data_IF_155658768977
#
_entry.id   IF_155658768977
#
_cell.length_a   1.000
_cell.length_b   1.000
_cell.length_c   1.000
_cell.angle_alpha   90.00
_cell.angle_beta   90.00
_cell.angle_gamma   90.00
#
_symmetry.space_group_name_H-M   'P 1'
#
loop_
_entity.id
_entity.type
_entity.pdbx_description
1 polymer ?
#
# COMPACT_ATOMS: atom_id res chain seq x y z
N UNK A 1 -10.70 -1.59 10.50
CA UNK A 1 -11.49 -2.40 9.65
C UNK A 1 -10.56 -3.91 9.88
N UNK A 2 -11.57 -4.99 9.40
CA UNK A 2 -11.36 -6.01 10.07
C UNK A 2 -11.02 -6.89 11.30
N UNK A 3 -12.27 -6.36 12.03
CA UNK A 3 -12.57 -6.93 13.40
C UNK A 3 -13.81 -8.00 13.21
N UNK A 4 -14.34 -8.74 12.07
CA UNK A 4 -15.69 -9.27 12.04
C UNK A 4 -14.73 -10.60 11.06
N UNK A 5 -13.21 -10.39 10.86
CA UNK A 5 -11.97 -11.70 10.16
C UNK A 5 -11.61 -12.06 11.45
N UNK A 6 -11.24 -11.25 12.42
CA UNK A 6 -10.06 -11.41 13.42
C UNK A 6 -11.33 -12.16 14.57
N UNK A 7 -12.39 -11.82 14.30
CA UNK A 7 -13.62 -12.19 15.74
C UNK A 7 -14.08 -13.96 15.37
N UNK A 8 -14.23 -14.16 14.02
CA UNK A 8 -14.71 -15.25 13.14
C UNK A 8 -13.34 -16.27 13.47
N UNK A 9 -12.46 -15.92 13.19
CA UNK A 9 -11.07 -16.49 13.18
C UNK A 9 -11.00 -16.64 14.59
N UNK A 10 -11.12 -16.17 15.37
CA UNK A 10 -10.91 -16.26 17.24
C UNK A 10 -11.81 -17.62 17.56
N UNK A 11 -13.11 -17.37 17.29
CA UNK A 11 -14.38 -18.37 17.37
C UNK A 11 -13.66 -19.68 16.74
N UNK A 12 -13.56 -19.84 15.56
CA UNK A 12 -12.49 -21.05 14.91
C UNK A 12 -11.70 -21.72 15.89
N UNK A 13 -10.79 -20.69 16.19
CA UNK A 13 -9.56 -21.51 16.88
C UNK A 13 -9.61 -21.94 18.20
N UNK A 14 -10.82 -21.23 19.09
CA UNK A 14 -11.58 -21.90 20.12
C UNK A 14 -12.18 -22.99 20.07
N UNK A 15 -13.07 -22.68 19.42
CA UNK A 15 -13.69 -24.06 19.05
C UNK A 15 -12.95 -25.18 18.88
N UNK A 16 -11.63 -25.45 17.61
CA UNK A 16 -11.03 -26.39 17.62
C UNK A 16 -10.12 -26.47 18.77
N UNK A 17 -9.47 -26.01 19.39
CA UNK A 17 -8.63 -26.20 20.91
C UNK A 17 -9.34 -26.51 22.04
N UNK A 18 -10.99 -26.18 21.75
CA UNK A 18 -12.04 -26.69 23.03
C UNK A 18 -11.46 -25.72 24.69
N UNK A 19 -11.12 -24.67 24.02
CA UNK A 19 -10.69 -23.23 24.95
C UNK A 19 -11.76 -22.08 25.16
N UNK A 20 -11.95 -21.49 25.97
CA UNK A 20 -12.40 -20.23 25.77
C UNK A 20 -12.02 -19.41 24.94
N UNK A 21 -12.73 -18.60 23.95
CA UNK A 21 -11.89 -17.45 23.37
C UNK A 21 -11.15 -16.15 23.83
N UNK A 22 -11.41 -15.97 25.10
CA UNK A 22 -10.53 -14.91 25.93
C UNK A 22 -9.24 -16.07 26.05
N UNK A 23 -8.79 -17.20 26.23
CA UNK A 23 -7.55 -17.61 26.45
C UNK A 23 -6.76 -17.90 25.19
N UNK A 24 -7.51 -17.19 24.48
CA UNK A 24 -6.73 -17.17 23.04
C UNK A 24 -5.68 -16.05 22.98
N UNK A 25 -4.06 -16.21 22.42
CA UNK A 25 -3.01 -15.42 22.41
C UNK A 25 -3.46 -14.79 21.18
N UNK A 26 -3.43 -12.87 21.45
CA UNK A 26 -3.83 -12.42 20.14
C UNK A 26 -2.68 -12.34 19.14
N UNK A 27 -1.82 -13.09 19.68
CA UNK A 27 -0.56 -13.22 18.37
C UNK A 27 -0.97 -14.18 17.58
N UNK A 28 -1.78 -15.23 18.22
CA UNK A 28 -1.92 -16.54 17.46
C UNK A 28 -3.10 -15.82 16.19
N UNK A 29 -3.81 -15.09 16.65
CA UNK A 29 -4.82 -14.60 15.92
C UNK A 29 -4.32 -13.79 14.71
N UNK A 30 -3.62 -12.61 15.03
CA UNK A 30 -2.90 -11.59 14.71
C UNK A 30 -1.60 -12.79 13.37
N UNK A 31 -0.96 -13.71 13.96
CA UNK A 31 -0.09 -14.52 12.72
C UNK A 31 -1.35 -15.07 11.94
N UNK A 32 -1.73 -16.00 11.75
CA UNK A 32 -2.72 -16.46 11.09
C UNK A 32 -3.90 -15.21 9.91
N UNK A 33 -4.31 -14.21 10.69
CA UNK A 33 -4.59 -13.51 9.48
C UNK A 33 -3.34 -12.81 8.90
N UNK A 34 -2.60 -12.70 9.39
CA UNK A 34 -1.46 -11.81 8.57
C UNK A 34 -1.24 -13.23 7.10
N UNK A 35 -1.24 -14.27 7.42
CA UNK A 35 -0.99 -15.80 7.10
C UNK A 35 -2.18 -16.10 6.14
N UNK A 36 -3.45 -15.40 5.80
CA UNK A 36 -4.64 -16.03 5.18
C UNK A 36 -4.15 -16.09 4.13
N UNK A 37 -4.64 -17.20 3.62
CA UNK A 37 -4.28 -17.66 2.11
C UNK A 37 -5.58 -17.13 0.98
N UNK A 38 -6.30 -16.79 1.71
CA UNK A 38 -7.66 -16.40 0.85
C UNK A 38 -8.27 -14.64 1.33
N UNK A 39 -7.40 -14.08 2.20
CA UNK A 39 -8.33 -13.17 2.78
C UNK A 39 -7.06 -12.58 3.92
N UNK A 40 -5.96 -12.41 3.09
CA UNK A 40 -4.91 -11.92 4.30
C UNK A 40 -5.32 -10.41 4.68
N UNK A 41 -5.38 -10.19 6.05
CA UNK A 41 -5.08 -8.93 6.35
C UNK A 41 -4.62 -8.16 7.57
N UNK A 42 -4.16 -7.22 6.83
CA UNK A 42 -2.66 -6.24 7.92
C UNK A 42 -3.46 -5.99 9.52
N UNK A 43 -2.53 -6.29 10.16
CA UNK A 43 -2.59 -6.14 11.63
C UNK A 43 -1.79 -4.61 12.19
N UNK A 44 -0.94 -4.49 11.46
CA UNK A 44 -0.43 -2.81 11.63
C UNK A 44 -0.53 -2.16 10.38
N UNK A 45 -0.53 -0.79 10.83
CA UNK A 45 -0.28 0.37 9.95
C UNK A 45 1.08 0.29 8.58
N UNK A 46 1.35 -0.59 8.39
CA UNK A 46 2.39 -0.55 7.15
C UNK A 46 2.22 -0.24 5.92
N UNK A 47 2.77 0.90 5.79
CA UNK A 47 2.46 1.59 4.22
C UNK A 47 3.40 1.11 3.33
N UNK A 48 4.54 1.34 3.92
CA UNK A 48 5.68 0.47 2.83
C UNK A 48 5.88 -0.27 1.72
N UNK A 49 4.84 -0.92 1.70
CA UNK A 49 4.32 -2.43 0.79
C UNK A 49 2.75 -2.74 0.90
N UNK A 50 2.30 -2.63 -0.58
CA UNK A 50 0.78 -2.70 -0.66
C UNK A 50 0.48 -4.51 -0.57
N UNK A 51 -0.48 -4.67 -0.41
CA UNK A 51 -1.21 -6.18 -0.30
C UNK A 51 -1.01 -7.00 -1.40
N UNK A 52 -0.64 -6.59 -2.55
CA UNK A 52 -0.58 -7.24 -3.59
C UNK A 52 0.97 -7.75 -3.75
N UNK A 53 2.16 -7.04 -2.58
CA UNK A 53 3.71 -6.99 -2.94
C UNK A 53 4.06 -8.04 -2.15
N UNK A 54 4.94 -9.24 -2.81
CA UNK A 54 5.25 -10.56 -2.12
C UNK A 54 6.06 -10.40 -0.76
N UNK A 55 6.59 -9.25 -0.80
CA UNK A 55 7.45 -8.66 0.93
C UNK A 55 6.46 -8.19 1.82
N UNK A 56 4.97 -7.63 1.34
CA UNK A 56 4.07 -7.68 2.68
C UNK A 56 3.83 -8.30 3.96
N UNK A 57 3.25 -9.39 3.25
CA UNK A 57 3.40 -10.43 4.14
C UNK A 57 4.53 -10.49 5.34
N UNK A 58 6.02 -10.56 5.08
CA UNK A 58 7.02 -10.29 5.84
C UNK A 58 7.13 -8.93 6.68
N UNK A 59 6.47 -7.97 5.97
CA UNK A 59 7.09 -6.89 6.73
C UNK A 59 5.51 -6.50 7.92
N UNK A 60 4.81 -7.35 7.68
CA UNK A 60 3.45 -7.56 8.47
C UNK A 60 4.27 -8.47 9.74
N UNK A 61 4.84 -9.42 9.64
CA UNK A 61 5.26 -10.53 10.36
C UNK A 61 6.37 -9.76 11.11
N UNK A 62 7.66 -9.19 10.75
CA UNK A 62 8.80 -8.36 11.42
C UNK A 62 8.11 -7.22 12.55
N UNK A 63 7.02 -6.44 11.69
CA UNK A 63 6.77 -5.29 12.62
C UNK A 63 5.73 -5.96 13.75
N UNK A 64 5.14 -7.34 13.60
CA UNK A 64 4.51 -7.84 14.94
C UNK A 64 5.31 -8.02 15.87
N UNK A 65 6.30 -8.68 15.39
CA UNK A 65 7.56 -9.30 16.08
C UNK A 65 8.16 -8.11 17.13
N UNK A 66 8.50 -6.78 16.42
CA UNK A 66 9.16 -5.32 16.75
C UNK A 66 8.00 -4.24 17.01
N UNK A 67 6.91 -4.11 17.21
CA UNK A 67 6.04 -3.17 17.21
C UNK A 67 6.34 -1.68 17.27
N UNK A 68 7.06 -1.60 18.05
CA UNK A 68 7.70 -0.11 18.38
C UNK A 68 8.54 0.30 17.35
N UNK A 69 9.07 -0.59 16.28
CA UNK A 69 9.41 -0.46 14.99
C UNK A 69 9.04 0.51 13.91
N UNK A 70 7.56 0.36 13.87
CA UNK A 70 6.52 0.76 13.23
C UNK A 70 5.89 2.42 13.28
N UNK A 71 6.32 3.06 12.32
CA UNK A 71 6.73 4.75 12.74
C UNK A 71 5.68 5.09 12.69
N UNK A 72 5.12 6.45 12.92
CA UNK A 72 4.24 7.26 13.00
C UNK A 72 3.51 7.32 11.57
N UNK A 73 4.51 7.52 10.63
CA UNK A 73 3.87 7.75 9.28
C UNK A 73 3.56 6.28 8.78
N UNK A 74 3.67 4.94 9.20
CA UNK A 74 3.61 4.07 9.51
C UNK A 74 4.66 3.12 8.02
N UNK A 75 5.92 3.83 8.24
CA UNK A 75 6.88 2.93 7.96
C UNK A 75 7.72 2.16 8.87
N UNK A 76 7.82 1.13 8.24
CA UNK A 76 8.74 0.39 8.99
C UNK A 76 10.32 0.52 9.60
N UNK A 77 10.90 0.84 10.51
CA UNK A 77 12.16 1.05 10.89
C UNK A 77 13.02 0.03 9.83
N UNK A 78 13.89 0.76 8.88
CA UNK A 78 14.85 -0.23 7.87
C UNK A 78 15.83 -1.41 8.22
N UNK A 79 16.11 -1.08 9.75
CA UNK A 79 16.67 -2.13 10.71
C UNK A 79 15.86 -3.22 10.54
N UNK A 80 14.57 -2.86 10.86
CA UNK A 80 13.64 -4.45 11.03
C UNK A 80 13.11 -5.05 9.80
N UNK A 81 13.29 -3.87 9.02
CA UNK A 81 12.96 -3.78 7.47
C UNK A 81 13.91 -4.93 6.63
N UNK A 82 15.28 -4.69 6.85
CA UNK A 82 16.27 -5.81 6.69
C UNK A 82 16.40 -5.44 5.14
N UNK A 83 16.27 -6.56 4.18
CA UNK A 83 16.45 -7.28 3.25
C UNK A 83 15.28 -7.20 2.43
N UNK A 84 13.96 -6.59 3.04
CA UNK A 84 13.10 -6.67 2.23
C UNK A 84 12.72 -5.65 1.00
N UNK A 85 12.60 -6.26 -0.56
CA UNK A 85 12.39 -5.55 -1.26
C UNK A 85 10.99 -4.78 -1.53
N UNK A 86 11.91 -3.23 -1.63
CA UNK A 86 10.66 -2.24 -2.01
C UNK A 86 9.49 -2.24 -2.68
N UNK A 87 8.28 -1.89 -3.23
CA UNK A 87 8.08 -1.47 -4.78
C UNK A 87 8.62 -1.36 -5.62
N UNK A 88 8.59 -1.62 -6.61
CA UNK A 88 8.83 -0.21 -7.44
C UNK A 88 7.91 0.08 -8.08
N UNK A 89 8.16 1.47 -9.24
CA UNK A 89 6.74 2.46 -9.40
C UNK A 89 6.07 1.49 -10.96
N UNK A 90 6.95 0.56 -11.70
CA UNK A 90 6.30 -0.51 -12.53
C UNK A 90 5.68 -1.29 -11.77
N UNK A 91 5.79 -1.62 -10.75
CA UNK A 91 5.38 -3.28 -10.17
C UNK A 91 3.70 -3.24 -9.79
N UNK A 92 3.37 -2.18 -9.66
CA UNK A 92 1.66 -2.26 -9.40
C UNK A 92 0.76 -3.39 -10.61
N UNK A 93 -0.04 -4.09 -9.86
CA UNK A 93 -1.08 -4.36 -11.04
C UNK A 93 -1.88 -3.33 -11.41
N UNK A 94 -1.85 -3.84 -13.24
CA UNK A 94 -2.84 -2.91 -14.10
C UNK A 94 -4.12 -3.62 -13.44
N UNK A 95 -5.05 -2.35 -13.80
CA UNK A 95 -6.41 -2.58 -13.23
C UNK A 95 -7.04 -2.37 -14.93
N UNK A 96 -8.48 -2.78 -14.95
CA UNK A 96 -8.98 -3.43 -16.19
C UNK A 96 -9.34 -1.84 -17.01
N UNK A 97 -9.49 -0.29 -16.38
CA UNK A 97 -9.86 1.03 -17.10
C UNK A 97 -8.48 1.76 -16.76
N UNK A 98 -6.69 0.75 -16.31
CA UNK A 98 -6.31 1.61 -16.92
C UNK A 98 -5.86 2.18 -18.06
N UNK A 99 -5.40 2.98 -18.46
CA UNK A 99 -4.40 3.67 -19.52
C UNK A 99 -3.29 4.36 -19.54
N UNK A 100 -2.55 4.32 -20.17
CA UNK A 100 -1.33 5.18 -20.79
C UNK A 100 -1.79 6.72 -20.88
N UNK A 101 -1.09 7.64 -20.16
CA UNK A 101 -1.14 8.72 -20.62
C UNK A 101 0.43 9.45 -20.20
N UNK A 102 0.38 10.74 -21.26
CA UNK A 102 1.54 11.31 -21.60
C UNK A 102 1.14 12.78 -21.35
N UNK A 103 2.57 13.36 -20.72
CA UNK A 103 2.07 14.92 -20.24
C UNK A 103 3.26 15.29 -19.53
N UNK A 104 3.16 16.79 -18.86
CA UNK A 104 4.49 17.64 -18.22
C UNK A 104 4.27 17.19 -17.03
N UNK A 105 4.38 16.95 -16.11
CA UNK A 105 4.77 16.57 -14.94
C UNK A 105 4.71 17.87 -13.59
N UNK A 106 3.61 18.31 -13.48
CA UNK A 106 4.10 19.54 -12.40
C UNK A 106 3.66 19.14 -10.71
N UNK A 107 4.44 19.08 -9.89
CA UNK A 107 4.80 19.31 -8.78
C UNK A 107 4.88 20.19 -7.77
N UNK A 108 4.13 20.41 -6.56
CA UNK A 108 4.18 21.90 -5.54
C UNK A 108 4.89 20.67 -4.41
N UNK A 109 6.16 20.72 -3.61
CA UNK A 109 6.61 19.95 -3.40
C UNK A 109 6.20 19.94 -1.90
N UNK A 110 6.22 21.97 -1.41
CA UNK A 110 5.32 22.06 -0.15
C UNK A 110 4.47 21.76 0.11
N UNK A 111 3.71 21.52 -0.47
CA UNK A 111 1.78 21.11 -0.74
C UNK A 111 1.66 19.36 -0.64
N UNK A 112 3.08 18.69 -1.59
CA UNK A 112 2.86 17.23 -1.59
C UNK A 112 1.66 17.15 -2.59
N UNK A 113 1.23 17.55 -3.53
CA UNK A 113 0.26 17.77 -4.60
C UNK A 113 1.15 17.26 -5.79
N UNK A 114 0.54 16.48 -6.91
CA UNK A 114 0.88 16.28 -8.27
C UNK A 114 -0.16 16.37 -9.42
N UNK A 115 0.23 17.37 -10.46
CA UNK A 115 -0.42 17.59 -11.78
C UNK A 115 -0.02 16.75 -12.60
N UNK A 116 -0.54 16.43 -13.58
CA UNK A 116 0.20 16.42 -15.39
C UNK A 116 -0.90 17.38 -15.81
N UNK A 117 0.29 18.23 -16.61
CA UNK A 117 -0.81 19.31 -17.48
C UNK A 117 -0.79 18.06 -19.43
N UNK A 118 -1.39 18.74 -19.97
CA UNK A 118 -1.91 18.20 -20.75
C UNK A 118 -2.20 19.16 -22.16
N UNK A 119 -2.98 18.94 -23.10
CA UNK A 119 -3.60 20.27 -24.04
C UNK A 119 -4.61 20.34 -23.46
N UNK A 120 -5.88 19.65 -22.85
CA UNK A 120 -7.04 19.88 -22.28
C UNK A 120 -6.99 20.42 -21.19
N UNK A 121 -5.52 20.74 -20.33
CA UNK A 121 -4.96 21.50 -19.30
C UNK A 121 -4.53 20.67 -18.36
N UNK A 122 -4.16 21.11 -16.66
CA UNK A 122 -3.99 20.52 -15.61
C UNK A 122 -4.51 19.73 -15.03
N UNK A 123 -4.82 18.34 -14.67
CA UNK A 123 -5.37 17.39 -13.89
C UNK A 123 -4.69 17.31 -12.71
N UNK A 124 -5.13 16.84 -11.49
CA UNK A 124 -4.25 16.18 -10.24
C UNK A 124 -4.12 14.51 -10.50
N UNK A 125 -3.03 14.01 -9.89
CA UNK A 125 -2.69 13.03 -9.58
C UNK A 125 -2.58 12.99 -8.37
N UNK A 126 -3.04 11.44 -7.89
CA UNK A 126 -3.65 10.54 -6.54
C UNK A 126 -2.28 9.64 -6.48
N UNK A 127 -1.83 8.65 -5.87
CA UNK A 127 -1.33 7.45 -6.05
C UNK A 127 -1.86 6.38 -4.43
N UNK A 128 -2.02 5.46 -4.75
CA UNK A 128 -2.16 4.44 -3.77
C UNK A 128 -0.91 3.54 -3.37
N UNK A 129 0.06 3.61 -4.59
CA UNK A 129 1.26 2.60 -4.75
C UNK A 129 2.36 3.38 -4.05
N UNK A 130 3.12 3.18 -2.88
CA UNK A 130 4.13 3.59 -2.22
C UNK A 130 5.44 3.81 -3.39
N UNK A 131 5.66 2.78 -4.34
CA UNK A 131 6.19 2.70 -5.16
C UNK A 131 6.77 3.85 -6.24
N UNK A 132 5.09 4.38 -6.50
CA UNK A 132 5.07 5.43 -7.38
C UNK A 132 4.74 6.31 -6.54
N UNK A 133 4.59 6.28 -5.52
CA UNK A 133 4.83 7.76 -4.65
C UNK A 133 6.02 8.22 -4.70
N UNK A 134 6.49 7.31 -4.64
CA UNK A 134 8.50 7.65 -3.88
C UNK A 134 8.90 8.14 -5.59
N UNK A 135 8.60 7.68 -6.64
CA UNK A 135 8.96 7.91 -7.58
C UNK A 135 8.35 9.71 -8.18
N UNK A 136 7.30 9.65 -7.93
CA UNK A 136 6.55 11.03 -8.06
C UNK A 136 7.38 11.93 -7.29
N UNK A 137 7.59 11.81 -5.90
CA UNK A 137 8.88 12.55 -5.25
C UNK A 137 10.14 12.59 -5.78
N UNK A 138 10.15 12.14 -6.53
CA UNK A 138 11.60 12.26 -6.87
C UNK A 138 11.87 13.07 -8.45
N UNK A 139 10.80 12.84 -9.06
CA UNK A 139 10.45 13.56 -10.17
C UNK A 139 10.55 15.18 -10.71
N UNK A 140 11.81 15.48 -11.82
CA UNK A 140 11.59 17.16 -11.84
C UNK A 140 10.48 17.81 -12.37
N UNK A 141 9.68 18.99 -11.62
CA UNK A 141 8.92 20.23 -12.08
C UNK A 141 9.18 19.88 -13.44
N UNK A 142 8.37 19.89 -14.36
CA UNK A 142 8.23 20.31 -15.55
C UNK A 142 8.65 19.18 -16.67
N UNK A 143 8.69 17.70 -16.15
CA UNK A 143 9.59 16.82 -16.92
C UNK A 143 8.23 16.25 -17.89
N UNK A 144 8.20 15.68 -18.91
CA UNK A 144 7.95 14.74 -19.63
C UNK A 144 7.50 13.26 -18.94
N UNK A 145 6.59 13.21 -19.19
CA UNK A 145 6.65 11.33 -17.99
C UNK A 145 5.10 11.09 -18.71
N UNK A 146 5.68 9.18 -18.50
CA UNK A 146 4.79 8.39 -19.04
C UNK A 146 4.28 7.85 -17.74
N UNK A 147 2.84 7.86 -17.90
CA UNK A 147 2.30 7.39 -16.74
C UNK A 147 1.26 5.86 -17.18
N UNK A 148 1.00 5.43 -15.82
CA UNK A 148 -0.38 4.29 -16.31
C UNK A 148 -1.41 4.72 -15.23
N UNK A 149 -2.87 5.18 -15.20
CA UNK A 149 -3.47 5.89 -14.37
C UNK A 149 -4.90 5.38 -14.77
N UNK A 150 -5.55 5.54 -13.76
CA UNK A 150 -7.23 5.08 -13.38
C UNK A 150 -7.86 6.57 -13.86
N UNK A 151 -8.49 7.39 -14.56
CA UNK A 151 -9.25 8.20 -14.73
C UNK A 151 -10.76 7.88 -13.22
N UNK A 152 -10.89 8.64 -12.47
CA UNK A 152 -11.78 8.78 -11.77
C UNK A 152 -13.15 9.60 -12.30
N UNK A 153 -14.53 8.67 -12.51
CA UNK A 153 -15.14 9.37 -13.00
C UNK A 153 -16.21 10.65 -12.59
N UNK A 154 -16.04 9.91 -10.66
CA UNK A 154 -16.44 10.99 -10.07
C UNK A 154 -15.95 12.23 -9.56
N UNK A 155 -14.50 12.22 -9.98
CA UNK A 155 -13.97 12.90 -9.71
C UNK A 155 -12.89 13.75 -10.34
N UNK A 156 -12.10 15.28 -10.27
CA UNK A 156 -11.39 15.47 -11.73
C UNK A 156 -9.91 15.27 -11.30
N UNK A 157 -9.56 14.05 -11.11
CA UNK A 157 -8.18 13.62 -10.55
C UNK A 157 -8.21 12.38 -11.39
N UNK A 158 -6.54 11.79 -11.23
CA UNK A 158 -6.22 10.38 -12.04
C UNK A 158 -5.13 9.98 -11.12
N UNK A 159 -5.94 8.63 -10.38
CA UNK A 159 -4.88 8.01 -9.80
C UNK A 159 -4.28 6.78 -10.51
N UNK A 160 -2.67 6.98 -10.24
CA UNK A 160 -1.18 6.39 -10.99
C UNK A 160 -1.67 5.66 -10.39
N UNK A 161 -1.35 4.40 -11.30
CA UNK A 161 -1.14 2.86 -11.12
C UNK A 161 0.75 2.69 -10.96
N UNK A 162 0.96 3.14 -12.30
CA UNK A 162 2.36 2.76 -12.26
C UNK A 162 2.85 4.25 -13.42
N UNK A 163 4.84 4.82 -12.61
CA UNK A 163 5.26 5.80 -13.81
C UNK A 163 6.05 4.78 -14.47
N UNK A 164 6.36 4.77 -15.84
CA UNK A 164 7.09 4.12 -16.64
C UNK A 164 8.24 4.86 -17.13
N UNK A 165 8.66 5.81 -17.06
CA UNK A 165 9.17 7.20 -17.32
C UNK A 165 9.47 7.01 -18.86
#
# INVERSE_FOLDING_TARGET
>A
LNIGQAAGLAAALASRQHISPHDLPSAVIQQQLISDRWAPAAVLPIWDWPGWHPAWQDAQARGLQNPDAVRVDGSLDPEVAGDLARPQADQAPLEPHAQTIHGHFRCDHDRGTYQLERSEGATPLITLEPGVKDALDQLDDGRDVQLIAVENPWGPWWRVIQVLT
#
